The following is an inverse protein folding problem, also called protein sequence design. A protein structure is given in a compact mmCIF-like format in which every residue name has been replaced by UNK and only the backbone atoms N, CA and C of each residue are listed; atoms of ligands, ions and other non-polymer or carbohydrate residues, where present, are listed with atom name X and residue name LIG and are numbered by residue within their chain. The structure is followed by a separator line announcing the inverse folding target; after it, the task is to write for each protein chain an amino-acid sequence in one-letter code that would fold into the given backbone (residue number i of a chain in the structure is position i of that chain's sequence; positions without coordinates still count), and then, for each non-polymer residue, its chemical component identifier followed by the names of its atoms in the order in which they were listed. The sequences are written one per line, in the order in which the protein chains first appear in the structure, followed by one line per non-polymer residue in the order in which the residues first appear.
data_IF_962342738940
#
_entry.id   IF_962342738940
#
_cell.length_a   1.000
_cell.length_b   1.000
_cell.length_c   1.000
_cell.angle_alpha   90.00
_cell.angle_beta   90.00
_cell.angle_gamma   90.00
#
_symmetry.space_group_name_H-M   'P 1'
#
loop_
_entity.id
_entity.type
_entity.pdbx_description
1 polymer ?
#
# COMPACT_ATOMS: atom_id res chain seq x y z
N UNK A 1 -11.91 2.09 -24.01
CA UNK A 1 -11.47 0.96 -24.55
C UNK A 1 -10.53 1.09 -25.18
N UNK A 2 -8.97 0.17 -25.48
CA UNK A 2 -7.99 0.66 -26.13
C UNK A 2 -8.35 0.88 -28.00
N UNK A 3 -8.01 1.99 -28.55
CA UNK A 3 -7.88 2.10 -30.09
C UNK A 3 -7.88 0.27 -30.79
N UNK A 4 -8.51 -0.33 -31.28
CA UNK A 4 -8.15 -1.35 -32.34
C UNK A 4 -6.98 -1.02 -33.28
N UNK A 5 -6.22 -1.66 -32.61
CA UNK A 5 -4.86 -1.33 -33.61
C UNK A 5 -3.54 -1.06 -32.81
N UNK A 6 -3.29 -0.38 -31.94
CA UNK A 6 -2.07 0.59 -31.31
C UNK A 6 -1.76 -1.00 -30.31
N UNK A 7 -1.37 -1.96 -30.61
CA UNK A 7 -0.09 -3.31 -29.77
C UNK A 7 1.20 -2.29 -29.88
N UNK A 8 1.56 -2.25 -29.02
CA UNK A 8 3.42 -2.45 -28.94
C UNK A 8 3.48 -3.83 -30.23
N UNK A 9 5.22 -3.25 -30.53
CA UNK A 9 5.23 -4.96 -31.22
C UNK A 9 6.10 -5.70 -30.48
N UNK A 10 6.07 -5.71 -29.30
CA UNK A 10 6.71 -6.70 -28.21
C UNK A 10 5.04 -7.75 -27.79
N UNK A 11 4.19 -7.33 -27.70
CA UNK A 11 2.60 -7.65 -28.19
C UNK A 11 2.36 -8.17 -29.31
N UNK A 12 2.42 -7.68 -30.33
CA UNK A 12 2.02 -8.41 -31.34
C UNK A 12 2.87 -9.70 -31.79
N UNK A 13 3.91 -10.05 -31.21
CA UNK A 13 4.90 -10.96 -31.10
C UNK A 13 4.64 -12.26 -30.28
N UNK A 14 4.36 -11.47 -29.24
CA UNK A 14 3.30 -12.63 -28.11
C UNK A 14 1.89 -12.80 -28.72
N UNK A 15 1.35 -12.25 -29.29
CA UNK A 15 0.35 -12.54 -29.42
C UNK A 15 0.30 -13.80 -30.74
N UNK A 16 1.27 -13.35 -31.70
CA UNK A 16 1.44 -14.74 -32.31
C UNK A 16 1.71 -15.47 -32.07
N UNK A 17 2.76 -15.92 -31.07
CA UNK A 17 3.20 -16.89 -30.18
C UNK A 17 1.58 -17.77 -29.58
N UNK A 18 0.51 -16.91 -29.14
CA UNK A 18 -0.37 -17.25 -28.27
C UNK A 18 -1.29 -17.91 -29.66
N UNK A 19 -1.02 -17.37 -30.52
CA UNK A 19 -2.11 -18.18 -31.92
C UNK A 19 -1.65 -19.05 -32.48
N UNK A 20 -0.19 -19.45 -32.13
CA UNK A 20 0.80 -20.89 -32.78
C UNK A 20 -0.01 -22.01 -31.37
N UNK A 21 0.42 -21.30 -29.93
CA UNK A 21 0.23 -22.10 -28.70
C UNK A 21 -0.80 -21.09 -27.43
N UNK A 22 -1.95 -21.54 -27.49
CA UNK A 22 -3.06 -20.72 -27.16
C UNK A 22 -2.81 -21.10 -24.96
N UNK A 23 -2.01 -21.44 -24.90
CA UNK A 23 -1.68 -22.29 -23.25
C UNK A 23 -0.33 -22.02 -23.32
N UNK A 24 0.27 -21.59 -23.91
CA UNK A 24 1.92 -20.98 -23.40
C UNK A 24 1.97 -20.21 -22.45
N UNK A 25 2.12 -20.72 -21.08
CA UNK A 25 1.92 -20.04 -19.91
C UNK A 25 3.18 -18.83 -19.63
N UNK A 26 3.98 -18.96 -20.32
CA UNK A 26 5.59 -17.68 -20.29
C UNK A 26 4.65 -16.95 -21.28
N UNK A 27 4.32 -17.18 -22.61
CA UNK A 27 3.54 -16.01 -23.37
C UNK A 27 2.55 -15.33 -22.20
N UNK A 28 1.54 -15.83 -21.92
CA UNK A 28 0.57 -15.30 -21.33
C UNK A 28 0.98 -14.10 -19.57
N UNK A 29 2.29 -15.11 -19.02
CA UNK A 29 3.21 -14.03 -18.34
C UNK A 29 3.69 -13.09 -18.81
N UNK A 30 4.39 -12.99 -20.11
CA UNK A 30 4.93 -11.90 -20.60
C UNK A 30 4.00 -10.95 -21.45
N UNK A 31 2.71 -11.53 -21.69
CA UNK A 31 1.50 -10.73 -22.47
C UNK A 31 1.03 -9.88 -20.95
N UNK A 32 0.62 -10.55 -19.56
CA UNK A 32 0.32 -9.75 -18.62
C UNK A 32 1.46 -8.80 -18.22
N UNK A 33 2.75 -8.96 -18.22
CA UNK A 33 3.51 -7.77 -18.10
C UNK A 33 3.72 -6.65 -18.79
N UNK A 34 3.43 -6.77 -19.97
CA UNK A 34 3.44 -5.57 -21.29
C UNK A 34 1.87 -5.34 -20.84
N UNK A 35 1.12 -5.76 -20.33
CA UNK A 35 -0.42 -5.26 -20.21
C UNK A 35 0.15 -4.21 -18.68
N UNK A 36 1.07 -4.83 -17.84
CA UNK A 36 1.27 -3.95 -16.50
C UNK A 36 1.85 -2.70 -16.73
N UNK A 37 3.18 -2.92 -17.80
CA UNK A 37 3.68 -1.64 -17.65
C UNK A 37 2.79 -0.62 -18.94
N UNK A 38 2.38 -1.00 -19.24
CA UNK A 38 1.19 -0.21 -20.21
C UNK A 38 -0.13 0.00 -19.54
N UNK A 39 0.04 0.26 -17.81
CA UNK A 39 -1.40 0.51 -17.45
C UNK A 39 -2.51 -0.08 -17.37
N UNK A 40 -2.76 -1.02 -17.86
CA UNK A 40 -3.97 -1.78 -18.43
C UNK A 40 -3.76 -3.17 -17.47
N UNK A 41 -3.87 -2.77 -16.04
CA UNK A 41 -3.68 -3.31 -15.29
C UNK A 41 -5.14 -4.85 -14.96
N UNK A 42 -6.26 -4.69 -14.98
CA UNK A 42 -7.07 -5.53 -15.30
C UNK A 42 -7.05 -6.84 -16.30
N UNK A 43 -6.57 -6.37 -16.98
CA UNK A 43 -6.17 -7.14 -18.09
C UNK A 43 -4.73 -7.66 -17.64
N UNK A 44 -4.26 -7.24 -17.11
CA UNK A 44 -2.70 -7.99 -16.72
C UNK A 44 -3.34 -9.28 -15.72
N UNK A 45 -4.34 -9.06 -14.63
CA UNK A 45 -4.78 -9.48 -14.08
C UNK A 45 -4.82 -10.77 -14.54
N UNK A 46 -6.04 -11.09 -15.53
CA UNK A 46 -6.70 -11.67 -16.04
C UNK A 46 -5.63 -12.75 -16.65
N UNK A 47 -4.41 -12.29 -17.11
CA UNK A 47 -3.20 -12.96 -18.22
C UNK A 47 -2.59 -14.04 -17.01
N UNK A 48 -2.18 -13.21 -15.42
CA UNK A 48 -1.69 -13.66 -14.54
C UNK A 48 -2.25 -14.75 -13.97
N UNK A 49 -3.79 -14.71 -13.61
CA UNK A 49 -4.95 -15.64 -13.08
C UNK A 49 -4.66 -16.80 -14.02
N UNK A 50 -4.75 -16.60 -15.40
CA UNK A 50 -5.02 -17.90 -16.58
C UNK A 50 -3.56 -18.64 -16.06
N UNK A 51 -2.63 -18.03 -16.30
CA UNK A 51 -1.40 -18.76 -15.79
C UNK A 51 -1.46 -19.77 -14.57
N UNK A 52 -1.64 -18.76 -13.72
CA UNK A 52 -1.65 -19.20 -12.15
C UNK A 52 -2.50 -20.25 -12.44
N UNK A 53 -3.71 -20.74 -12.61
CA UNK A 53 -4.69 -21.63 -13.05
C UNK A 53 -4.77 -22.60 -13.09
N UNK A 54 -3.50 -22.77 -14.51
CA UNK A 54 -2.87 -23.58 -15.58
C UNK A 54 -1.67 -24.33 -15.40
N UNK A 55 -1.09 -23.58 -13.60
CA UNK A 55 1.16 -23.78 -13.79
C UNK A 55 0.99 -24.89 -13.18
N UNK A 56 0.62 -26.16 -13.22
CA UNK A 56 0.81 -27.35 -12.81
C UNK A 56 2.30 -27.87 -13.60
N UNK A 57 2.64 -27.39 -14.99
CA UNK A 57 3.62 -27.62 -15.79
C UNK A 57 4.80 -26.58 -15.03
N UNK A 58 4.34 -25.72 -14.44
CA UNK A 58 5.52 -24.87 -13.80
C UNK A 58 6.45 -24.86 -12.89
N UNK A 59 7.48 -24.25 -13.22
CA UNK A 59 8.47 -24.17 -11.57
C UNK A 59 7.91 -23.27 -10.51
N UNK A 60 8.23 -23.80 -9.38
CA UNK A 60 7.30 -23.32 -7.75
C UNK A 60 8.49 -21.50 -8.67
N UNK A 61 9.26 -21.21 -8.18
CA UNK A 61 10.13 -20.15 -8.87
C UNK A 61 9.51 -19.78 -10.48
N UNK A 62 8.72 -19.95 -10.86
CA UNK A 62 8.53 -19.25 -11.94
C UNK A 62 6.72 -18.65 -11.69
N UNK A 63 6.05 -19.78 -11.07
CA UNK A 63 4.96 -19.37 -10.37
C UNK A 63 5.00 -18.24 -9.31
N UNK A 64 6.20 -18.10 -8.29
CA UNK A 64 6.35 -16.75 -7.53
C UNK A 64 6.55 -16.17 -8.14
N UNK A 65 6.92 -15.74 -9.28
CA UNK A 65 7.88 -14.49 -10.24
C UNK A 65 5.93 -14.09 -10.34
N UNK A 66 5.26 -14.91 -10.53
CA UNK A 66 3.88 -14.65 -11.27
C UNK A 66 2.79 -13.76 -10.19
N UNK A 67 2.85 -14.84 -9.21
CA UNK A 67 2.06 -14.09 -7.94
C UNK A 67 3.25 -12.52 -7.36
N UNK A 68 4.54 -12.35 -7.79
CA UNK A 68 4.86 -10.98 -7.13
C UNK A 68 4.51 -10.25 -8.42
N UNK A 69 4.20 -10.70 -9.80
CA UNK A 69 3.77 -9.46 -10.57
C UNK A 69 2.06 -9.50 -10.26
N UNK A 70 1.50 -9.87 -10.16
CA UNK A 70 0.17 -10.07 -9.91
C UNK A 70 -0.14 -9.44 -8.22
N UNK A 71 0.44 -9.40 -7.41
CA UNK A 71 0.72 -8.35 -6.29
C UNK A 71 1.17 -6.99 -6.69
N UNK A 72 2.11 -6.80 -7.28
CA UNK A 72 2.52 -5.28 -7.73
C UNK A 72 1.73 -4.56 -8.46
N UNK A 73 0.67 -5.14 -9.60
CA UNK A 73 -0.46 -4.87 -10.41
C UNK A 73 -1.90 -4.64 -9.24
N UNK A 74 -1.74 -5.44 -8.29
CA UNK A 74 -3.06 -5.21 -6.98
C UNK A 74 -2.01 -3.79 -6.38
N UNK A 75 -1.32 -3.90 -5.74
CA UNK A 75 -0.42 -2.46 -5.46
C UNK A 75 -0.50 -1.60 -6.39
N UNK A 76 -0.51 -1.00 -7.52
CA UNK A 76 -0.63 -0.14 -8.25
C UNK A 76 -2.35 0.28 -8.36
N UNK A 77 -3.33 -0.75 -8.33
CA UNK A 77 -4.79 -0.65 -7.77
C UNK A 77 -5.29 0.20 -6.65
N UNK A 78 -4.11 0.02 -5.65
CA UNK A 78 -4.19 0.49 -4.26
C UNK A 78 -5.04 -1.09 -3.71
N UNK A 79 -5.04 -1.90 -3.92
CA UNK A 79 -5.55 -2.94 -3.26
C UNK A 79 -4.48 -4.10 -2.56
N UNK A 80 -4.13 -2.99 -1.22
CA UNK A 80 -2.71 -3.50 -0.65
C UNK A 80 -3.23 -5.08 0.07
N UNK A 81 -4.59 -5.18 0.39
CA UNK A 81 -5.20 -6.30 1.00
C UNK A 81 -4.43 -7.54 0.12
N UNK A 82 -5.34 -7.73 -1.49
CA UNK A 82 -4.70 -8.53 -1.98
C UNK A 82 -3.10 -8.65 -2.75
N UNK A 83 -2.52 -7.86 -2.65
CA UNK A 83 -0.97 -7.68 -3.08
C UNK A 83 -0.42 -8.21 -2.00
N UNK A 84 -0.46 -7.68 -0.64
CA UNK A 84 -0.10 -8.75 0.27
C UNK A 84 -0.06 -9.87 0.29
N UNK A 85 -1.21 -10.80 -0.07
CA UNK A 85 -1.47 -12.04 -0.40
C UNK A 85 -0.76 -12.92 -1.08
N UNK A 86 -0.56 -12.17 -2.36
CA UNK A 86 0.11 -12.35 -3.47
C UNK A 86 1.43 -12.70 -3.57
N UNK A 87 2.17 -11.50 -2.84
CA UNK A 87 2.94 -11.52 -2.02
C UNK A 87 3.83 -12.50 -1.04
N UNK A 88 2.82 -12.97 -0.15
CA UNK A 88 2.87 -14.35 0.65
C UNK A 88 3.22 -15.20 -0.23
N UNK A 89 2.02 -15.82 -0.90
CA UNK A 89 2.07 -16.98 -1.95
C UNK A 89 3.11 -16.72 -2.81
N UNK A 90 4.06 -15.93 -3.01
CA UNK A 90 5.38 -15.67 -3.86
C UNK A 90 6.54 -15.77 -2.69
N UNK A 91 6.80 -15.42 -1.50
CA UNK A 91 7.53 -16.05 -0.53
C UNK A 91 7.50 -17.13 -0.27
N UNK A 92 6.01 -17.54 -0.36
CA UNK A 92 6.07 -19.56 0.46
C UNK A 92 6.26 -19.97 -0.87
N UNK A 93 6.44 -20.24 -1.89
CA UNK A 93 6.57 -20.94 -3.25
C UNK A 93 8.33 -20.73 -3.31
N UNK A 94 8.82 -19.66 -3.13
CA UNK A 94 10.44 -19.53 -3.73
C UNK A 94 10.58 -18.45 -2.56
N UNK A 95 11.04 -18.39 -1.48
CA UNK A 95 11.78 -18.00 -0.23
C UNK A 95 12.91 -16.98 -0.31
N UNK A 96 13.65 -17.15 -1.81
CA UNK A 96 14.64 -16.49 -2.68
C UNK A 96 14.40 -14.93 -3.36
N UNK A 97 12.95 -15.33 -3.86
CA UNK A 97 12.16 -14.13 -4.32
C UNK A 97 12.33 -12.43 -3.66
N UNK A 98 13.72 -12.31 -3.50
CA UNK A 98 13.82 -11.00 -3.81
C UNK A 98 12.73 -9.38 -3.96
N UNK A 99 12.52 -9.61 -4.98
CA UNK A 99 11.24 -9.00 -5.57
C UNK A 99 10.24 -8.92 -4.43
N UNK A 100 9.21 -10.10 -4.25
CA UNK A 100 8.14 -10.49 -3.45
C UNK A 100 8.35 -10.04 -2.05
N UNK A 101 9.73 -10.11 -1.62
CA UNK A 101 9.97 -10.09 -0.24
C UNK A 101 10.19 -8.97 0.32
N UNK A 102 10.81 -8.30 -0.50
CA UNK A 102 11.05 -6.36 -1.14
C UNK A 102 9.49 -5.72 -0.62
N UNK A 103 8.49 -6.36 -1.62
CA UNK A 103 7.28 -5.67 -1.68
C UNK A 103 6.50 -5.71 -0.55
N UNK A 104 6.48 -7.17 -0.32
CA UNK A 104 5.69 -7.42 1.12
C UNK A 104 6.10 -6.37 2.13
N UNK A 105 7.63 -6.65 2.48
CA UNK A 105 8.42 -5.50 3.37
C UNK A 105 7.92 -3.95 3.50
N UNK A 106 7.75 -3.81 2.17
CA UNK A 106 7.14 -2.14 1.94
C UNK A 106 5.75 -1.79 2.19
N UNK A 107 4.44 -3.23 1.96
CA UNK A 107 2.99 -2.98 2.04
C UNK A 107 3.17 -3.25 3.83
N UNK A 108 4.10 -4.09 4.61
CA UNK A 108 3.93 -4.10 6.20
C UNK A 108 4.42 -3.00 6.87
N UNK A 109 5.19 -1.90 6.17
CA UNK A 109 5.71 -0.51 6.54
C UNK A 109 4.48 0.31 6.70
N UNK A 110 3.73 0.01 5.28
CA UNK A 110 2.95 1.27 4.97
C UNK A 110 1.41 0.43 6.10
N UNK A 111 1.17 -0.34 5.98
CA UNK A 111 0.09 -0.98 6.94
C UNK A 111 0.26 -0.32 8.18
N UNK A 112 1.91 -0.81 8.97
CA UNK A 112 2.29 -0.04 10.35
C UNK A 112 2.32 1.56 10.40
N UNK A 113 2.50 1.85 9.47
CA UNK A 113 2.57 3.79 9.25
C UNK A 113 1.00 4.00 9.45
N UNK A 114 0.18 3.36 8.85
CA UNK A 114 -1.60 3.66 8.76
C UNK A 114 -2.62 3.44 10.11
N UNK A 115 -2.18 2.35 10.30
CA UNK A 115 -2.88 2.52 11.80
C UNK A 115 -2.14 3.80 12.03
N UNK A 116 -3.07 4.92 12.87
CA UNK A 116 -2.94 5.16 13.96
C UNK A 116 -2.85 4.16 14.64
N UNK A 117 -2.18 3.82 15.65
CA UNK A 117 -1.36 2.93 16.63
C UNK A 117 -3.32 2.51 17.25
N UNK A 118 -3.24 1.52 16.97
CA UNK A 118 -4.89 1.67 17.88
C UNK A 118 -4.82 1.84 20.15
N UNK A 119 -3.29 1.90 20.39
CA UNK A 119 -2.58 2.20 21.36
C UNK A 119 -2.89 3.80 21.25
N UNK A 120 -2.60 4.47 20.59
CA UNK A 120 -2.61 5.53 20.55
C UNK A 120 -4.11 6.40 20.55
N UNK A 121 -5.31 5.37 19.99
CA UNK A 121 -6.75 6.25 19.98
C UNK A 121 -7.24 5.28 21.73
N UNK A 122 -6.93 4.40 22.30
CA UNK A 122 -7.05 3.83 23.36
C UNK A 122 -6.39 4.64 24.22
N UNK A 123 -5.17 5.63 24.12
CA UNK A 123 -4.67 6.25 25.14
C UNK A 123 -5.13 7.75 25.33
N UNK A 124 -5.63 7.91 24.06
CA UNK A 124 -6.79 9.39 24.16
C UNK A 124 -7.89 9.25 24.71
N UNK A 125 -8.60 8.21 24.38
CA UNK A 125 -9.84 7.99 25.44
C UNK A 125 -9.72 7.76 26.84
N UNK A 126 -8.47 7.04 26.98
CA UNK A 126 -7.93 7.03 28.58
C UNK A 126 -7.88 8.20 29.53
N UNK A 127 -7.43 9.52 28.55
CA UNK A 127 -6.94 10.58 28.98
C UNK A 127 -8.38 11.39 29.02
N UNK A 128 -8.83 11.39 27.94
CA UNK A 128 -10.44 11.98 27.95
C UNK A 128 -11.27 11.47 29.00
N UNK A 129 -11.86 10.41 29.17
CA UNK A 129 -12.25 10.01 30.58
C UNK A 129 -11.49 10.41 31.65
N UNK A 130 -10.47 10.18 31.79
CA UNK A 130 -9.91 10.73 32.92
C UNK A 130 -9.65 12.35 33.06
N UNK A 131 -10.17 13.21 32.17
CA UNK A 131 -10.53 14.46 32.48
C UNK A 131 -11.76 14.98 32.50
N UNK A 132 -12.87 13.50 32.25
CA UNK A 132 -14.40 13.74 32.36
C UNK A 132 -14.35 13.54 34.06
N UNK A 133 -13.64 12.68 34.50
CA UNK A 133 -13.60 11.55 35.62
C UNK A 133 -13.19 13.18 36.95
N UNK A 134 -12.23 13.48 36.44
CA UNK A 134 -11.59 15.33 37.06
C UNK A 134 -12.69 16.33 36.98
N UNK A 135 -13.15 16.54 36.19
CA UNK A 135 -14.23 17.75 36.03
C UNK A 135 -15.77 17.23 37.28
N UNK A 136 -16.09 15.77 37.11
CA UNK A 136 -16.80 15.78 37.73
C UNK A 136 -16.64 15.43 39.62
N UNK A 137 -15.39 15.36 39.77
CA UNK A 137 -14.56 15.49 41.03
C UNK A 137 -14.96 16.67 41.40
N UNK A 138 -14.19 17.83 40.43
CA UNK A 138 -14.30 19.13 41.05
C UNK A 138 -15.40 19.91 41.30
N UNK A 139 -16.70 19.38 40.32
CA UNK A 139 -17.96 20.25 40.46
C UNK A 139 -18.80 19.55 41.91
N UNK A 140 -18.49 18.32 41.97
CA UNK A 140 -18.38 17.51 43.38
C UNK A 140 -18.00 18.42 44.68
N UNK A 141 -16.61 19.56 44.56
CA UNK A 141 -16.26 20.22 45.39
C UNK A 141 -15.26 19.48 46.07
N UNK A 142 -14.90 18.40 45.77
CA UNK A 142 -13.55 17.93 46.72
C UNK A 142 -12.00 18.16 46.00
N UNK A 143 -11.82 18.82 44.96
CA UNK A 143 -10.47 19.35 44.97
C UNK A 143 -10.49 20.85 44.89
N UNK A 144 -8.80 21.36 45.21
CA UNK A 144 -8.62 23.15 45.16
C UNK A 144 -8.92 23.49 43.58
N UNK A 145 -8.90 24.12 43.17
CA UNK A 145 -8.56 24.61 41.87
C UNK A 145 -7.43 25.22 41.28
N UNK A 146 -6.42 25.14 42.07
CA UNK A 146 -4.97 24.91 41.43
C UNK A 146 -4.87 23.77 41.38
N UNK A 147 -5.28 22.40 42.17
CA UNK A 147 -4.67 21.38 41.20
C UNK A 147 -5.46 20.64 40.35
N UNK A 148 -6.69 21.43 40.47
CA UNK A 148 -7.55 21.23 39.14
C UNK A 148 -6.97 21.70 37.83
N UNK A 149 -6.41 22.76 37.77
CA UNK A 149 -6.19 23.40 37.00
C UNK A 149 -4.54 23.18 36.07
N UNK A 150 -3.68 22.10 37.32
CA UNK A 150 -2.62 21.91 36.69
C UNK A 150 -2.58 20.64 36.31
N UNK A 151 -3.79 19.59 36.50
CA UNK A 151 -4.05 18.44 36.22
C UNK A 151 -4.48 18.57 34.72
N UNK A 152 -5.46 19.52 34.59
CA UNK A 152 -6.10 19.39 33.31
C UNK A 152 -4.52 20.13 32.18
N UNK A 153 -3.81 20.79 32.45
CA UNK A 153 -2.91 21.45 31.94
C UNK A 153 -1.89 19.86 31.54
N UNK A 154 -1.05 19.98 32.02
CA UNK A 154 -0.36 18.26 32.36
C UNK A 154 -1.09 17.02 31.05
N UNK A 155 -2.75 16.74 31.12
CA UNK A 155 -3.25 16.07 30.74
C UNK A 155 -3.84 16.53 29.29
N UNK A 156 -3.77 17.93 28.96
CA UNK A 156 -3.84 18.56 27.81
C UNK A 156 -2.38 18.05 26.90
N UNK A 157 -1.17 18.46 27.89
CA UNK A 157 0.06 17.97 27.12
C UNK A 157 0.40 16.79 26.49
N UNK A 158 -0.37 15.65 27.53
CA UNK A 158 0.00 14.50 27.03
C UNK A 158 -1.03 14.66 25.90
N UNK A 159 -1.87 14.84 25.86
CA UNK A 159 -2.70 14.69 24.22
C UNK A 159 -2.28 15.37 23.28
N UNK A 160 -1.64 16.21 22.90
CA UNK A 160 -1.07 16.87 22.17
C UNK A 160 0.53 15.65 21.58
N UNK A 161 1.16 15.89 23.14
CA UNK A 161 2.51 14.91 22.79
C UNK A 161 2.02 13.33 21.77
N UNK A 162 1.18 12.47 22.29
CA UNK A 162 0.54 11.19 21.57
C UNK A 162 0.22 11.49 20.09
N UNK A 163 -0.56 12.80 19.71
CA UNK A 163 -1.37 12.84 18.57
C UNK A 163 -0.04 13.62 17.80
N UNK A 164 0.63 14.40 18.13
CA UNK A 164 1.74 14.76 17.47
C UNK A 164 2.55 13.87 17.79
N UNK A 165 3.20 13.04 18.25
CA UNK A 165 4.39 12.10 18.23
C UNK A 165 4.79 11.37 17.09
N UNK A 166 3.46 10.53 16.28
CA UNK A 166 3.81 10.05 14.78
C UNK A 166 4.25 11.04 13.51
N UNK A 167 4.30 12.39 13.50
CA UNK A 167 4.56 13.43 12.96
C UNK A 167 6.26 13.92 13.25
N UNK A 168 6.27 13.56 14.54
CA UNK A 168 7.68 14.13 14.83
C UNK A 168 8.67 13.09 14.72
N UNK A 169 8.23 11.62 14.90
CA UNK A 169 9.38 10.71 14.50
C UNK A 169 9.48 10.37 13.08
N UNK A 170 8.78 10.84 11.80
CA UNK A 170 8.59 10.81 10.45
C UNK A 170 10.23 12.39 10.04
N UNK A 171 10.09 12.78 10.94
CA UNK A 171 10.81 14.26 10.74
C UNK A 171 12.17 13.60 10.99
N UNK A 172 13.12 13.05 9.93
CA UNK A 172 14.42 12.90 9.53
C UNK A 172 15.25 13.83 9.96
N UNK A 173 15.86 14.16 10.67
CA UNK A 173 17.34 15.36 11.24
C UNK A 173 18.36 15.10 10.65
N UNK A 174 18.19 15.92 9.39
CA UNK A 174 19.71 16.00 8.60
C UNK A 174 20.34 16.60 8.95
N UNK A 175 21.88 16.37 9.12
CA UNK A 175 22.98 17.52 9.39
C UNK A 175 22.46 19.10 8.36
N UNK A 176 21.80 18.95 7.37
CA UNK A 176 21.36 20.21 6.61
C UNK A 176 20.03 20.59 6.48
N UNK A 177 19.27 20.12 7.40
CA UNK A 177 18.02 20.56 7.73
C UNK A 177 16.58 19.96 7.56
N UNK A 178 15.43 20.27 8.05
CA UNK A 178 14.17 19.31 8.11
C UNK A 178 13.50 18.55 6.83
N UNK A 179 13.79 17.38 6.38
CA UNK A 179 13.37 16.72 5.28
C UNK A 179 12.21 15.69 5.50
N UNK A 180 10.98 16.28 4.97
CA UNK A 180 9.66 15.37 5.37
C UNK A 180 10.19 14.77 4.15
N UNK A 181 9.56 13.27 4.53
CA UNK A 181 9.76 11.90 3.49
C UNK A 181 8.59 12.70 2.11
N UNK A 182 8.82 13.00 0.94
CA UNK A 182 7.79 13.39 -0.31
C UNK A 182 7.06 12.34 -0.40
N UNK A 183 5.41 12.16 0.09
CA UNK A 183 4.50 11.23 -0.26
C UNK A 183 5.03 10.61 -1.63
N UNK A 184 4.83 9.63 -2.02
CA UNK A 184 4.88 8.96 -3.52
C UNK A 184 4.00 9.70 -4.46
N UNK A 185 2.95 9.63 -3.81
CA UNK A 185 1.14 9.73 -4.24
C UNK A 185 1.18 10.85 -5.51
N UNK A 186 1.83 11.85 -4.77
CA UNK A 186 1.61 13.10 -5.86
C UNK A 186 2.31 13.02 -7.34
N UNK A 187 2.95 12.21 -7.23
CA UNK A 187 3.29 11.87 -8.77
C UNK A 187 2.49 11.22 -9.73
N UNK A 188 1.64 10.27 -8.87
CA UNK A 188 0.88 8.95 -9.76
C UNK A 188 -0.27 10.02 -10.18
N UNK A 189 -1.31 11.06 -9.01
CA UNK A 189 -2.08 11.42 -9.28
C UNK A 189 -1.88 12.68 -10.49
N UNK A 190 -1.34 13.49 -10.43
CA UNK A 190 -0.85 14.24 -11.93
C UNK A 190 -0.83 13.72 -13.07
N UNK A 191 0.25 12.39 -13.00
CA UNK A 191 0.17 11.80 -14.32
C UNK A 191 -1.59 11.02 -14.92
N UNK A 192 -1.75 10.39 -13.56
CA UNK A 192 -3.38 10.16 -14.17
C UNK A 192 -4.37 11.32 -14.42
N UNK A 193 -4.40 12.37 -13.58
CA UNK A 193 -4.75 13.94 -14.28
C UNK A 193 -4.95 14.15 -15.16
N UNK A 194 -3.43 14.01 -15.87
CA UNK A 194 -3.04 14.63 -16.86
C UNK A 194 -3.58 13.65 -18.47
N UNK A 195 -3.64 12.16 -17.93
CA UNK A 195 -4.14 11.23 -19.49
C UNK A 195 -5.61 11.16 -18.92
N UNK A 196 -6.24 11.12 -18.20
CA UNK A 196 -8.01 11.85 -17.75
C UNK A 196 -8.50 13.38 -18.83
N UNK A 197 -7.42 13.95 -18.63
CA UNK A 197 -7.87 15.55 -19.28
C UNK A 197 -7.72 15.20 -20.94
N UNK A 198 -6.57 14.49 -21.19
CA UNK A 198 -6.30 13.80 -22.59
C UNK A 198 -7.28 13.13 -23.15
N UNK A 199 -8.31 12.39 -23.08
CA UNK A 199 -9.36 11.43 -22.88
C UNK A 199 -10.61 12.71 -22.84
N UNK A 200 -11.15 13.38 -22.10
CA UNK A 200 -12.29 14.30 -22.07
C UNK A 200 -11.68 15.55 -23.41
N UNK A 201 -10.84 15.53 -23.99
CA UNK A 201 -10.49 16.50 -25.33
C UNK A 201 -11.13 15.65 -26.78
#
# INVERSE_FOLDING_TARGET
MREKGQFSEAEKEVRIALQIEPENLYALVILGNIFADEDYFEEAIKKYQKTLRNSASMKDSAISEVHNSLGWVYGQLKQYKKAKEEFRKACKLDFMNVKARRNLRKLRKLEVEQEISTTQIFLGIVLLLSLFLSYIIFWINRFSETIFIAQIDILIALLIFIFFYPIIEKVKISPSGFEFEKSPGRFIEAKIEAKRSEFER
#
